data_IF_200740032772
#
_entry.id   IF_200740032772
#
_cell.length_a   1.000
_cell.length_b   1.000
_cell.length_c   1.000
_cell.angle_alpha   90.00
_cell.angle_beta   90.00
_cell.angle_gamma   90.00
#
_symmetry.space_group_name_H-M   'P 1'
#
loop_
_entity.id
_entity.type
_entity.pdbx_description
1 polymer ?
#
# COMPACT_ATOMS: atom_id res chain seq x y z
N UNK A 1 -1.77 25.02 8.11
CA UNK A 1 -0.84 24.16 8.53
C UNK A 1 -0.05 23.42 8.09
N UNK A 2 1.34 23.44 7.94
CA UNK A 2 2.20 22.64 6.79
C UNK A 2 2.76 21.83 7.09
N UNK A 3 2.27 20.87 7.10
CA UNK A 3 2.95 18.95 7.16
C UNK A 3 4.41 19.08 7.22
N UNK A 4 5.29 19.07 8.98
CA UNK A 4 7.00 19.36 8.46
C UNK A 4 6.87 17.71 8.64
N UNK A 5 7.58 17.27 7.29
CA UNK A 5 7.23 15.86 6.81
C UNK A 5 9.11 15.66 7.69
N UNK A 6 9.89 16.75 8.76
CA UNK A 6 11.35 16.20 8.61
C UNK A 6 11.36 15.27 10.00
N UNK A 7 10.15 14.44 9.96
CA UNK A 7 10.36 13.09 10.55
C UNK A 7 10.70 12.18 9.51
N UNK A 8 11.45 12.13 9.60
CA UNK A 8 12.23 11.80 7.76
C UNK A 8 12.78 10.30 7.96
N UNK A 9 12.29 9.23 9.05
CA UNK A 9 12.35 8.18 8.76
C UNK A 9 11.14 7.39 9.16
N UNK A 10 10.00 7.85 9.19
CA UNK A 10 8.91 7.38 8.71
C UNK A 10 8.34 6.73 7.81
N UNK A 11 7.90 5.23 7.76
CA UNK A 11 7.26 3.67 6.91
C UNK A 11 5.87 3.46 6.81
N UNK A 12 5.41 4.01 5.80
CA UNK A 12 3.73 3.80 5.96
C UNK A 12 3.82 2.50 5.43
N UNK A 13 3.12 1.18 6.39
CA UNK A 13 2.83 0.27 5.66
C UNK A 13 1.34 -0.06 5.47
N UNK A 14 0.98 0.09 4.37
CA UNK A 14 -0.41 -0.40 3.67
C UNK A 14 -0.80 -1.81 3.70
N UNK A 15 -1.98 -1.96 4.41
CA UNK A 15 -2.41 -3.46 3.98
C UNK A 15 -4.17 -3.38 2.65
N UNK A 16 -3.88 -4.38 2.06
CA UNK A 16 -5.39 -4.79 1.02
C UNK A 16 -6.68 -3.47 1.25
N UNK A 17 -7.39 -3.99 2.64
CA UNK A 17 -8.60 -3.76 3.11
C UNK A 17 -8.29 -1.84 3.15
N UNK A 18 -7.39 -1.28 3.39
CA UNK A 18 -7.02 0.12 3.25
C UNK A 18 -7.06 0.61 1.82
N UNK A 19 -6.18 0.05 1.18
CA UNK A 19 -6.18 0.78 -0.68
C UNK A 19 -7.31 0.26 -1.15
N UNK A 20 -8.16 -0.92 -1.10
CA UNK A 20 -9.63 -0.74 -1.44
C UNK A 20 -10.35 0.53 -0.90
N UNK A 21 -10.53 0.61 0.63
CA UNK A 21 -11.46 1.64 1.06
C UNK A 21 -10.84 3.29 0.46
N UNK A 22 -9.33 3.18 0.07
CA UNK A 22 -9.04 4.29 -0.42
C UNK A 22 -9.44 4.33 -1.65
N UNK A 23 -9.60 3.28 -2.47
CA UNK A 23 -10.33 4.12 -4.11
C UNK A 23 -11.49 4.20 -4.00
N UNK A 24 -12.24 3.23 -3.21
CA UNK A 24 -13.44 3.46 -2.50
C UNK A 24 -13.77 5.07 -2.66
N UNK A 25 -13.45 5.44 -1.34
CA UNK A 25 -13.74 6.87 -0.76
C UNK A 25 -12.90 8.08 -1.92
N UNK A 26 -12.17 7.70 -2.09
CA UNK A 26 -11.42 8.69 -2.76
C UNK A 26 -10.84 8.40 -4.74
N UNK A 27 -12.17 7.75 -5.23
CA UNK A 27 -11.52 7.74 -6.34
C UNK A 27 -11.41 8.80 -7.17
N UNK A 28 -9.91 8.33 -7.96
CA UNK A 28 -8.77 8.65 -9.04
C UNK A 28 -9.61 9.75 -9.91
N UNK A 29 -10.62 9.21 -10.24
CA UNK A 29 -11.73 10.26 -11.36
C UNK A 29 -12.20 11.17 -11.22
N UNK A 30 -12.18 11.32 -9.53
CA UNK A 30 -13.10 12.66 -8.70
C UNK A 30 -11.47 13.28 -8.70
N UNK A 31 -11.92 14.58 -9.17
CA UNK A 31 -10.68 16.17 -9.56
C UNK A 31 -10.31 16.45 -8.16
N UNK A 32 -11.17 16.50 -7.40
CA UNK A 32 -11.06 16.93 -5.82
C UNK A 32 -10.34 16.12 -4.84
N UNK A 33 -10.62 14.75 -5.16
CA UNK A 33 -9.55 13.50 -4.28
C UNK A 33 -8.16 12.67 -5.42
N UNK A 34 -7.77 13.57 -6.60
CA UNK A 34 -6.48 13.19 -7.36
C UNK A 34 -5.44 13.73 -6.50
N UNK A 35 -5.44 15.18 -5.20
CA UNK A 35 -4.52 15.27 -4.83
C UNK A 35 -4.16 14.03 -3.68
N UNK A 36 -4.87 13.52 -2.94
CA UNK A 36 -4.70 12.69 -2.01
C UNK A 36 -3.87 11.50 -2.76
N UNK A 37 -4.14 10.92 -3.71
CA UNK A 37 -3.31 9.93 -4.48
C UNK A 37 -1.84 10.55 -4.90
N UNK A 38 -1.86 11.60 -4.95
CA UNK A 38 -0.48 12.81 -5.79
C UNK A 38 0.45 12.24 -4.77
N UNK A 39 -0.38 12.66 -3.41
CA UNK A 39 0.88 12.82 -2.42
C UNK A 39 1.01 11.50 -1.72
N UNK A 40 0.46 10.63 -2.01
CA UNK A 40 0.63 9.12 -1.59
C UNK A 40 1.66 8.49 -2.78
N UNK A 41 1.82 9.00 -3.93
CA UNK A 41 2.33 8.42 -5.11
C UNK A 41 3.41 9.35 -4.86
N UNK A 42 4.04 10.51 -4.30
CA UNK A 42 5.13 10.81 -3.79
C UNK A 42 5.51 10.25 -2.50
N UNK A 43 5.29 9.73 -1.88
CA UNK A 43 5.50 9.37 -0.65
C UNK A 43 6.15 8.31 -1.19
N UNK A 44 5.57 7.15 -2.04
CA UNK A 44 6.31 6.05 -2.79
C UNK A 44 7.52 6.50 -3.16
N UNK A 45 7.32 7.40 -4.18
CA UNK A 45 8.63 7.67 -4.84
C UNK A 45 9.78 7.76 -3.71
N UNK A 46 9.68 8.41 -2.79
CA UNK A 46 10.44 9.08 -1.81
C UNK A 46 10.73 7.32 -0.90
N UNK A 47 10.07 6.58 -1.07
CA UNK A 47 10.33 5.13 -0.39
C UNK A 47 9.53 5.01 1.34
N UNK A 48 8.56 5.88 1.45
CA UNK A 48 8.10 6.30 2.73
C UNK A 48 6.85 5.56 2.85
N UNK A 49 6.46 4.72 1.63
CA UNK A 49 5.21 4.26 1.24
C UNK A 49 5.33 2.98 0.81
N UNK A 50 4.76 1.70 1.26
CA UNK A 50 5.17 0.07 1.73
C UNK A 50 3.91 -0.67 1.54
N UNK A 51 4.33 -1.78 0.80
CA UNK A 51 3.05 -2.79 1.09
C UNK A 51 3.96 -4.50 1.05
N UNK A 52 3.86 -5.00 0.56
CA UNK A 52 4.31 -6.83 0.62
C UNK A 52 3.27 -7.31 -0.49
N UNK A 53 4.42 -8.04 -0.98
CA UNK A 53 4.15 -8.89 -2.05
C UNK A 53 2.68 -9.58 -1.88
N UNK A 54 2.36 -10.09 -0.74
CA UNK A 54 1.07 -10.85 -0.16
C UNK A 54 -0.06 -9.83 -0.70
N UNK A 55 -0.34 -8.22 -0.45
CA UNK A 55 -1.09 -7.48 -0.80
C UNK A 55 -0.89 -7.60 -2.25
N UNK A 56 -0.12 -7.49 -3.15
CA UNK A 56 -0.23 -7.42 -4.73
C UNK A 56 -0.86 -8.41 -4.68
N UNK A 57 -0.85 -9.62 -4.14
CA UNK A 57 -1.39 -11.35 -4.76
C UNK A 57 -2.56 -10.85 -4.17
N UNK A 58 -2.93 -10.60 -3.20
CA UNK A 58 -4.36 -10.21 -2.73
C UNK A 58 -5.46 -9.61 -3.84
N UNK A 59 -4.68 -8.09 -3.80
CA UNK A 59 -5.46 -7.29 -4.93
C UNK A 59 -5.67 -7.73 -6.08
N UNK A 60 -4.79 -8.49 -6.66
CA UNK A 60 -4.68 -9.06 -7.96
C UNK A 60 -5.71 -10.40 -8.38
N UNK A 61 -6.10 -11.00 -6.92
CA UNK A 61 -6.75 -11.55 -7.12
C UNK A 61 -8.17 -11.54 -6.70
N UNK A 62 -8.13 -10.19 -6.46
CA UNK A 62 -9.71 -9.70 -5.89
C UNK A 62 -10.44 -9.63 -7.26
N UNK A 63 -11.85 -9.84 -7.61
CA UNK A 63 -12.62 -10.50 -8.34
C UNK A 63 -13.40 -9.31 -8.74
N UNK A 64 -13.07 -8.03 -7.75
CA UNK A 64 -14.18 -7.18 -7.89
C UNK A 64 -13.92 -5.57 -9.29
N UNK A 65 -14.40 -4.49 -8.80
CA UNK A 65 -14.21 -3.36 -9.93
C UNK A 65 -12.68 -2.35 -9.82
N UNK A 66 -12.01 -3.19 -8.91
CA UNK A 66 -10.65 -2.28 -9.09
C UNK A 66 -9.41 -2.64 -10.10
N UNK A 67 -10.08 -2.09 -11.04
CA UNK A 67 -8.88 -2.44 -12.19
C UNK A 67 -8.22 -1.22 -12.46
N UNK A 68 -8.68 0.22 -11.38
CA UNK A 68 -7.63 0.92 -11.04
C UNK A 68 -6.54 0.50 -10.23
N UNK A 69 -6.25 -0.27 -9.13
CA UNK A 69 -5.95 -0.41 -8.40
C UNK A 69 -4.89 -1.33 -8.89
N UNK A 70 -5.74 -2.54 -9.23
CA UNK A 70 -4.79 -3.78 -10.25
C UNK A 70 -3.06 -2.87 -11.14
N UNK A 71 -4.13 -1.86 -11.67
CA UNK A 71 -3.06 -0.95 -12.47
C UNK A 71 -1.98 -0.25 -11.81
N UNK A 72 -2.52 0.47 -10.68
CA UNK A 72 -1.71 1.20 -9.76
C UNK A 72 -0.77 0.73 -8.82
N UNK A 73 -1.19 -0.53 -8.58
CA UNK A 73 0.14 -1.30 -8.00
C UNK A 73 1.21 -1.94 -8.46
N UNK A 74 1.13 -2.23 -9.90
CA UNK A 74 1.87 -2.37 -11.29
C UNK A 74 2.49 -1.39 -11.18
N UNK A 75 2.27 -0.32 -11.59
CA UNK A 75 2.59 0.83 -12.04
C UNK A 75 3.99 0.76 -11.11
N UNK A 76 3.47 0.93 -9.60
CA UNK A 76 4.69 1.31 -8.48
C UNK A 76 5.05 0.30 -8.13
N UNK A 77 4.72 -1.00 -8.39
CA UNK A 77 5.43 -2.48 -7.88
C UNK A 77 7.03 -2.19 -7.49
N UNK A 78 7.96 -1.66 -8.36
CA UNK A 78 9.54 -1.87 -7.92
C UNK A 78 9.49 -0.91 -6.47
N UNK A 79 8.52 0.34 -6.42
CA UNK A 79 9.23 1.31 -5.40
C UNK A 79 7.83 1.31 -3.80
N UNK A 80 6.87 0.42 -4.34
CA UNK A 80 5.61 -0.01 -3.61
C UNK A 80 5.80 -1.22 -2.74
N UNK A 81 6.26 -2.30 -3.45
CA UNK A 81 6.11 -3.60 -3.07
C UNK A 81 7.43 -4.02 -2.21
N UNK A 82 7.34 -4.65 -1.56
CA UNK A 82 8.75 -5.85 -0.87
C UNK A 82 8.14 -6.92 -0.56
N UNK A 83 9.16 -7.79 -1.31
CA UNK A 83 9.20 -8.92 -1.43
C UNK A 83 9.45 -9.68 0.26
N UNK A 84 8.65 -10.46 0.56
CA UNK A 84 8.57 -11.11 1.72
C UNK A 84 9.47 -12.17 1.60
N UNK A 85 10.92 -12.22 2.71
CA UNK A 85 11.62 -13.24 2.80
C UNK A 85 11.19 -14.17 4.07
N UNK A 86 12.04 -14.99 4.12
CA UNK A 86 11.99 -16.15 4.52
C UNK A 86 11.90 -16.15 6.09
N UNK A 87 12.96 -15.28 6.32
CA UNK A 87 12.90 -15.02 7.49
C UNK A 87 11.87 -14.25 8.49
N UNK A 88 11.49 -13.07 7.76
CA UNK A 88 10.06 -12.44 7.97
C UNK A 88 8.93 -13.37 8.00
N UNK A 89 8.74 -14.21 7.12
CA UNK A 89 7.79 -15.81 7.41
C UNK A 89 7.89 -16.20 8.53
N UNK A 90 9.47 -16.11 8.86
CA UNK A 90 9.65 -17.41 10.04
C UNK A 90 9.18 -16.15 11.66
N UNK A 91 9.51 -15.19 11.33
CA UNK A 91 8.90 -14.50 12.33
C UNK A 91 7.53 -14.39 12.59
N UNK A 92 6.52 -14.25 11.53
CA UNK A 92 4.72 -14.32 11.97
C UNK A 92 4.48 -15.70 12.15
N UNK A 93 4.93 -16.29 12.38
CA UNK A 93 4.94 -18.17 12.51
C UNK A 93 3.88 -17.95 13.98
N UNK A 94 5.28 -17.78 15.24
CA UNK A 94 4.88 -17.48 16.11
C UNK A 94 3.64 -16.28 16.56
N UNK A 95 3.22 -15.37 16.10
CA UNK A 95 2.50 -14.28 16.12
C UNK A 95 1.22 -14.90 15.63
N UNK A 96 1.10 -15.84 14.76
CA UNK A 96 0.02 -15.82 14.14
C UNK A 96 -0.15 -17.34 15.23
N UNK A 97 0.26 -18.09 15.89
CA UNK A 97 0.29 -19.36 16.67
C UNK A 97 -0.29 -18.58 17.83
N UNK A 98 0.23 -17.46 18.35
CA UNK A 98 -0.74 -16.97 19.92
C UNK A 98 -1.78 -16.80 19.64
N UNK A 99 -2.56 -16.20 18.25
CA UNK A 99 -3.62 -15.43 18.31
C UNK A 99 -4.67 -16.52 18.24
N UNK A 100 -4.12 -17.96 18.00
CA UNK A 100 -5.13 -19.09 17.92
C UNK A 100 -5.38 -19.96 18.93
#
# INVERSE_FOLDING_TARGET
MQLDFNQGNCIYVIDTSALIILDFTFNYDNPVFKAIWEEVEDLISQGHFKTINFVEDEINSYEGKQDFLKKWVKKWRKHLVIEVDSATMNATIPIINEEY
#
